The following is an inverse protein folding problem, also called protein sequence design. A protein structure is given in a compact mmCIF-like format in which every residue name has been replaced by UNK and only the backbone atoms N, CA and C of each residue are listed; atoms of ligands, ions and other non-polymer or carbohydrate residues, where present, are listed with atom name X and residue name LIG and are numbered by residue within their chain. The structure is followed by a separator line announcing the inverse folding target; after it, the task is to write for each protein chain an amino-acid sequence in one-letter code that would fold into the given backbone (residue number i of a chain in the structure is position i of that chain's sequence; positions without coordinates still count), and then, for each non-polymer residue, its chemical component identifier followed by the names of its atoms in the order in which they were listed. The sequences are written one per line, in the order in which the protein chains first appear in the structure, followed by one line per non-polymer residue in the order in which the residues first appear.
data_IF_654066363365
#
_entry.id   IF_654066363365
#
_cell.length_a   1.000
_cell.length_b   1.000
_cell.length_c   1.000
_cell.angle_alpha   90.00
_cell.angle_beta   90.00
_cell.angle_gamma   90.00
#
_symmetry.space_group_name_H-M   'P 1'
#
loop_
_entity.id
_entity.type
_entity.pdbx_description
1 polymer ?
#
# COMPACT_ATOMS: atom_id res chain seq x y z
N UNK A 1 8.24 20.58 -12.47
CA UNK A 1 6.53 20.70 -11.69
C UNK A 1 5.45 21.26 -11.84
N UNK A 2 4.37 20.73 -12.00
CA UNK A 2 3.33 21.06 -12.69
C UNK A 2 2.13 21.13 -11.20
N UNK A 3 2.42 20.34 -10.80
CA UNK A 3 1.54 20.40 -9.29
C UNK A 3 2.60 19.79 -8.40
N UNK A 4 1.94 19.71 -6.91
CA UNK A 4 2.54 18.84 -6.07
C UNK A 4 1.00 19.11 -4.69
N UNK A 5 1.55 17.87 -3.78
CA UNK A 5 -0.01 17.23 -2.82
C UNK A 5 0.84 16.40 -1.99
N UNK A 6 0.55 17.13 -0.52
CA UNK A 6 0.96 16.50 0.40
C UNK A 6 -0.05 15.85 1.20
N UNK A 7 -0.13 14.79 1.66
CA UNK A 7 -0.84 13.47 2.35
C UNK A 7 -0.51 13.50 3.45
N UNK A 8 -0.98 13.40 4.61
CA UNK A 8 -0.64 13.03 5.67
C UNK A 8 -1.51 12.18 6.39
N UNK A 9 -0.76 11.22 7.27
CA UNK A 9 -1.80 9.93 7.49
C UNK A 9 -2.22 9.70 9.12
N UNK A 10 -2.69 10.62 9.54
CA UNK A 10 -2.92 10.80 10.93
C UNK A 10 -1.78 10.77 12.06
N UNK A 11 -1.14 9.82 12.24
CA UNK A 11 0.17 9.07 13.44
C UNK A 11 1.35 9.00 12.60
N UNK A 12 1.27 8.63 11.34
CA UNK A 12 2.10 8.43 10.88
C UNK A 12 2.64 9.58 9.49
N UNK A 13 4.20 8.48 8.73
CA UNK A 13 4.30 9.38 8.07
C UNK A 13 3.65 10.08 6.79
N UNK A 14 4.03 11.11 6.35
CA UNK A 14 3.45 12.05 4.85
C UNK A 14 3.98 11.27 4.08
N UNK A 15 3.43 11.38 2.62
CA UNK A 15 3.92 11.14 1.56
C UNK A 15 3.80 12.82 0.63
N UNK A 16 4.63 13.25 0.21
CA UNK A 16 4.99 14.27 -0.79
C UNK A 16 4.68 13.39 -2.23
N UNK A 17 3.77 14.39 -3.16
CA UNK A 17 3.62 14.09 -4.53
C UNK A 17 3.46 15.06 -5.21
N UNK A 18 4.28 14.65 -6.64
CA UNK A 18 4.85 15.84 -7.73
C UNK A 18 4.18 14.80 -9.11
N UNK A 19 3.70 15.74 -9.63
CA UNK A 19 3.13 16.18 -10.79
C UNK A 19 4.16 16.76 -11.86
N UNK A 20 5.22 16.00 -12.83
CA UNK A 20 5.93 16.93 -13.89
C UNK A 20 5.24 16.81 -14.92
N UNK A 21 6.05 17.58 -16.08
CA UNK A 21 5.26 17.73 -17.37
C UNK A 21 6.68 17.95 -18.31
N UNK A 22 6.83 17.51 -19.32
CA UNK A 22 7.75 18.27 -20.10
C UNK A 22 8.86 17.96 -19.75
N UNK A 23 9.43 16.79 -19.70
CA UNK A 23 10.41 16.54 -18.71
C UNK A 23 10.82 14.68 -19.10
N UNK A 24 12.10 14.41 -19.05
CA UNK A 24 12.12 12.77 -19.11
C UNK A 24 11.81 12.08 -17.77
N UNK A 25 10.86 11.07 -17.88
CA UNK A 25 10.68 9.90 -16.80
C UNK A 25 10.96 9.02 -17.33
N UNK A 26 11.53 7.78 -16.19
CA UNK A 26 11.48 6.45 -15.98
C UNK A 26 10.07 5.70 -16.67
N UNK A 27 9.97 4.47 -16.06
CA UNK A 27 8.67 3.60 -16.35
C UNK A 27 8.56 3.69 -14.63
N UNK A 28 7.62 3.30 -14.53
CA UNK A 28 7.40 3.04 -12.70
C UNK A 28 7.90 1.62 -12.14
N UNK A 29 8.78 1.78 -11.14
CA UNK A 29 9.16 0.92 -10.45
C UNK A 29 7.88 -0.34 -10.10
N UNK A 30 8.39 -1.65 -10.59
CA UNK A 30 7.72 -2.98 -10.26
C UNK A 30 8.26 -3.79 -8.70
N UNK A 31 7.35 -4.78 -8.40
CA UNK A 31 7.42 -5.25 -7.08
C UNK A 31 8.94 -5.86 -7.09
N UNK A 32 9.62 -6.38 -8.06
CA UNK A 32 10.92 -7.04 -8.04
C UNK A 32 11.75 -6.07 -8.36
N UNK A 33 12.01 -4.76 -8.47
CA UNK A 33 13.22 -3.83 -8.84
C UNK A 33 13.80 -3.22 -7.51
N UNK A 34 15.04 -3.05 -6.95
CA UNK A 34 15.34 -2.59 -6.15
C UNK A 34 14.95 -1.02 -5.50
N UNK A 35 15.26 -0.75 -4.35
CA UNK A 35 14.27 0.01 -3.99
C UNK A 35 12.99 0.34 -2.99
N UNK A 36 12.52 1.71 -3.44
CA UNK A 36 11.26 1.77 -3.19
C UNK A 36 9.84 0.98 -4.47
N UNK A 37 9.45 0.32 -4.11
CA UNK A 37 8.97 -0.88 -4.80
C UNK A 37 7.00 -0.34 -5.01
N UNK A 38 6.92 -0.13 -3.87
CA UNK A 38 5.60 0.11 -3.47
C UNK A 38 5.34 0.72 -2.01
N UNK A 39 4.45 1.10 -1.40
CA UNK A 39 3.73 1.57 -0.06
C UNK A 39 2.41 1.15 -0.31
N UNK A 40 2.40 0.42 1.36
CA UNK A 40 1.77 -0.34 2.11
C UNK A 40 0.71 0.41 2.96
N UNK A 41 -0.79 0.23 2.94
CA UNK A 41 -1.59 1.57 3.92
C UNK A 41 -2.59 0.43 4.65
N UNK A 42 -2.63 0.73 6.02
CA UNK A 42 -3.76 0.07 6.38
C UNK A 42 -4.96 0.91 6.03
N UNK A 43 -5.95 0.04 5.83
CA UNK A 43 -7.57 0.22 6.04
C UNK A 43 -8.55 -0.37 6.67
N UNK A 44 -9.76 0.50 7.13
CA UNK A 44 -10.25 -0.50 8.53
C UNK A 44 -11.48 -1.13 7.49
N UNK A 45 -11.42 -0.81 6.50
CA UNK A 45 -12.65 -1.39 5.32
C UNK A 45 -12.10 -1.95 3.71
N UNK A 46 -11.37 -3.04 3.67
CA UNK A 46 -10.50 -3.45 2.44
C UNK A 46 -11.26 -3.25 1.38
N UNK A 47 -12.80 -3.73 1.46
CA UNK A 47 -13.88 -3.62 0.09
C UNK A 47 -14.45 -2.24 -0.09
N UNK A 48 -14.32 -1.60 0.65
CA UNK A 48 -14.75 -0.31 1.05
C UNK A 48 -13.63 0.45 -0.04
N UNK A 49 -12.47 0.50 0.40
CA UNK A 49 -10.85 1.05 0.01
C UNK A 49 -10.69 0.50 -1.60
N UNK A 50 -10.93 -1.03 -1.88
CA UNK A 50 -10.88 -1.30 -3.15
C UNK A 50 -11.58 -0.48 -4.12
N UNK A 51 -13.50 -0.51 -3.47
CA UNK A 51 -13.96 -0.01 -4.58
C UNK A 51 -13.24 1.52 -4.71
N UNK A 52 -13.50 2.18 -3.58
CA UNK A 52 -12.76 3.86 -3.54
C UNK A 52 -11.38 3.67 -4.80
N UNK A 53 -10.90 3.22 -4.60
CA UNK A 53 -9.38 3.28 -5.54
C UNK A 53 -9.73 2.79 -6.91
N UNK A 54 -10.73 1.84 -7.35
CA UNK A 54 -11.50 1.51 -8.43
C UNK A 54 -11.97 2.95 -8.96
N UNK A 55 -12.84 3.11 -8.86
CA UNK A 55 -13.27 4.99 -8.70
C UNK A 55 -12.44 5.84 -8.83
N UNK A 56 -11.45 6.04 -8.48
CA UNK A 56 -10.50 6.91 -8.35
C UNK A 56 -9.09 6.36 -9.61
N UNK A 57 -9.85 5.80 -10.83
CA UNK A 57 -9.49 4.86 -11.98
C UNK A 57 -8.15 4.41 -11.97
N UNK A 58 -7.99 3.81 -10.27
CA UNK A 58 -7.05 2.59 -9.82
C UNK A 58 -7.43 1.53 -10.89
N UNK A 59 -6.19 0.75 -10.96
CA UNK A 59 -6.36 -1.01 -11.09
C UNK A 59 -6.30 -1.75 -10.25
N UNK A 60 -6.83 -2.73 -10.05
CA UNK A 60 -6.82 -3.62 -8.59
C UNK A 60 -5.89 -4.89 -9.19
N UNK A 61 -4.95 -5.63 -9.14
CA UNK A 61 -3.95 -6.90 -9.23
C UNK A 61 -4.61 -7.70 -8.96
N UNK A 62 -4.90 -7.67 -7.84
CA UNK A 62 -5.63 -8.88 -6.47
C UNK A 62 -7.11 -8.43 -6.57
N UNK A 63 -7.63 -9.68 -6.37
CA UNK A 63 -8.86 -9.67 -5.29
C UNK A 63 -8.28 -9.21 -3.70
N UNK A 64 -9.02 -8.77 -2.54
CA UNK A 64 -8.72 -9.02 -1.21
C UNK A 64 -8.70 -10.36 -1.19
N UNK A 65 -7.55 -10.77 -0.45
CA UNK A 65 -7.13 -12.27 -0.14
C UNK A 65 -7.24 -12.30 1.10
N UNK A 66 -6.65 -13.02 2.24
CA UNK A 66 -6.15 -13.75 3.25
C UNK A 66 -4.57 -13.28 3.50
N UNK A 67 -4.08 -12.77 4.61
CA UNK A 67 -2.51 -12.07 5.00
C UNK A 67 -1.74 -13.02 4.61
N UNK A 68 -0.54 -13.00 4.53
CA UNK A 68 -0.01 -14.49 3.16
C UNK A 68 1.26 -14.51 4.63
N UNK A 69 1.14 -15.80 5.33
CA UNK A 69 1.66 -16.40 6.49
C UNK A 69 3.40 -16.35 6.30
N UNK A 70 4.02 -15.81 5.77
CA UNK A 70 5.82 -16.27 5.97
C UNK A 70 6.37 -15.09 6.52
N UNK A 71 5.53 -13.86 6.67
CA UNK A 71 6.16 -12.72 7.30
C UNK A 71 5.69 -12.44 8.88
N UNK A 72 3.76 -12.45 8.35
CA UNK A 72 3.15 -12.14 9.77
C UNK A 72 1.19 -12.96 8.98
N UNK A 73 0.87 -14.03 10.42
CA UNK A 73 0.00 -14.62 9.94
C UNK A 73 -1.32 -13.57 11.25
N UNK A 74 -2.48 -13.99 10.08
CA UNK A 74 -3.64 -13.22 11.13
C UNK A 74 -4.81 -13.29 10.61
N UNK A 75 -5.79 -12.93 11.32
CA UNK A 75 -7.19 -12.38 11.07
C UNK A 75 -7.18 -11.60 9.93
N UNK A 76 -6.99 -11.37 8.59
CA UNK A 76 -6.82 -10.07 7.86
C UNK A 76 -6.46 -10.51 6.55
N UNK A 77 -6.72 -9.18 5.24
CA UNK A 77 -7.20 -9.37 3.91
C UNK A 77 -5.91 -8.32 3.49
N UNK A 78 -5.34 -8.48 2.25
CA UNK A 78 -4.72 -7.93 1.70
C UNK A 78 -4.70 -8.17 0.15
N UNK A 79 -4.43 -6.61 -0.47
CA UNK A 79 -4.52 -6.87 -1.94
C UNK A 79 -3.37 -5.75 -2.64
N UNK A 80 -2.98 -6.04 -3.88
CA UNK A 80 -2.20 -5.39 -4.52
C UNK A 80 -2.67 -4.71 -5.51
N UNK A 81 -2.79 -3.04 -5.95
CA UNK A 81 -3.13 -2.32 -6.73
C UNK A 81 -2.68 -1.43 -7.39
N UNK A 82 -2.93 -0.64 -8.66
CA UNK A 82 -1.72 -0.05 -9.07
C UNK A 82 -2.18 1.33 -9.73
N UNK A 83 -1.54 2.76 -9.04
CA UNK A 83 -2.14 3.97 -9.13
C UNK A 83 -2.68 4.32 -10.99
N UNK A 84 -3.32 5.49 -11.35
CA UNK A 84 -3.10 5.79 -12.65
C UNK A 84 -1.64 6.25 -13.31
N UNK A 85 -0.92 6.52 -12.75
CA UNK A 85 0.47 6.80 -13.04
C UNK A 85 1.68 5.66 -12.22
N UNK A 86 1.24 4.39 -12.20
CA UNK A 86 1.79 3.24 -12.47
C UNK A 86 2.61 2.45 -10.88
N UNK A 87 2.42 3.43 -9.90
CA UNK A 87 2.42 3.23 -8.64
C UNK A 87 2.33 1.72 -8.25
N UNK A 88 2.81 1.02 -7.62
CA UNK A 88 2.16 -0.11 -6.84
C UNK A 88 2.01 0.45 -5.85
N UNK A 89 0.68 -0.50 -5.09
CA UNK A 89 0.63 0.02 -3.54
C UNK A 89 -0.40 -1.30 -3.19
N UNK A 90 0.26 -1.60 -1.97
CA UNK A 90 -0.69 -2.17 -1.08
C UNK A 90 -1.81 -1.81 0.13
N UNK A 91 -2.75 -2.69 -0.37
CA UNK A 91 -4.12 -2.14 0.86
C UNK A 91 -3.98 -3.46 2.15
N UNK A 92 -4.06 -3.46 3.23
CA UNK A 92 -4.30 -4.34 4.23
C UNK A 92 -4.72 -3.98 5.13
N UNK A 93 -5.95 -5.19 6.11
CA UNK A 93 -6.75 -4.66 6.95
C UNK A 93 -6.66 -5.50 7.93
N UNK A 94 -6.30 -5.78 9.32
CA UNK A 94 -6.29 -6.76 9.93
C UNK A 94 -6.80 -6.34 11.26
N UNK A 95 -6.76 -7.33 12.41
CA UNK A 95 -7.00 -6.83 13.82
C UNK A 95 -6.02 -7.40 14.82
N UNK A 96 -5.33 -5.59 14.83
CA UNK A 96 -4.26 -5.65 15.34
C UNK A 96 -3.60 -6.64 16.33
N UNK A 97 -4.53 -7.08 17.16
CA UNK A 97 -4.97 -7.75 18.69
C UNK A 97 -4.61 -9.43 18.06
N UNK A 98 -4.25 -10.07 16.44
CA UNK A 98 -4.94 -11.29 15.61
C UNK A 98 -3.81 -11.27 15.04
N UNK A 99 -2.49 -10.55 14.88
CA UNK A 99 -1.43 -10.77 14.39
C UNK A 99 -0.38 -11.76 15.04
N UNK A 100 -0.44 -12.98 14.27
CA UNK A 100 0.64 -13.80 15.07
C UNK A 100 2.13 -13.36 13.98
N UNK A 101 3.29 -13.06 15.10
CA UNK A 101 4.51 -13.00 14.56
C UNK A 101 5.43 -14.61 14.65
N UNK A 102 5.94 -14.66 13.52
CA UNK A 102 7.77 -15.60 13.52
C UNK A 102 8.04 -15.71 14.86
N UNK A 103 8.52 -16.75 15.56
CA UNK A 103 9.41 -16.99 16.68
C UNK A 103 10.40 -15.50 16.69
N UNK A 104 11.38 -15.76 15.35
CA UNK A 104 12.44 -15.23 15.14
C UNK A 104 12.24 -13.57 15.26
N UNK A 105 10.78 -13.30 14.70
CA UNK A 105 10.73 -11.76 14.72
C UNK A 105 11.42 -10.93 16.03
N UNK A 106 11.91 -9.69 15.55
CA UNK A 106 13.18 -9.29 16.73
C UNK A 106 12.18 -7.75 16.70
N UNK A 107 11.31 -7.37 15.68
CA UNK A 107 10.40 -6.56 16.61
C UNK A 107 8.46 -6.63 15.65
N UNK A 108 7.86 -5.67 16.48
CA UNK A 108 5.91 -5.91 15.87
C UNK A 108 6.17 -4.44 14.93
N UNK A 109 5.31 -5.03 13.93
CA UNK A 109 4.47 -3.93 13.14
C UNK A 109 4.18 -2.46 13.89
N UNK A 110 3.91 -1.44 13.61
CA UNK A 110 3.37 -0.62 14.03
C UNK A 110 1.89 -0.69 13.77
N UNK A 111 0.81 -1.08 14.71
CA UNK A 111 -0.57 -0.88 14.87
C UNK A 111 -1.26 -0.25 15.30
N UNK A 112 -2.43 0.81 14.15
CA UNK A 112 -3.02 1.87 14.30
C UNK A 112 -4.37 1.12 15.87
#
# INVERSE_FOLDING_TARGET
MIHMRILSFDHSASIELFNYQNTEQGQPAIASDLGVQHFAFYVDDIQQAAQNFTEADGELLTEPQGLLGDVENGVGDFLYCRTPWGMLLELLSYDPNKLDYPEDAEAKRYTP
#
